data_IF_633346848111
#
_entry.id   IF_633346848111
#
_cell.length_a   1.000
_cell.length_b   1.000
_cell.length_c   1.000
_cell.angle_alpha   90.00
_cell.angle_beta   90.00
_cell.angle_gamma   90.00
#
_symmetry.space_group_name_H-M   'P 1'
#
loop_
_entity.id
_entity.type
_entity.pdbx_description
1 polymer ?
#
# COMPACT_ATOMS: atom_id res chain seq x y z
N UNK A 1 18.44 1.58 -6.40
CA UNK A 1 17.94 -0.34 -5.88
C UNK A 1 16.75 -1.09 -5.12
N UNK A 2 16.33 -1.44 -5.09
CA UNK A 2 15.76 -1.90 -4.21
C UNK A 2 16.42 -3.24 -3.77
N UNK A 3 16.26 -3.31 -2.17
CA UNK A 3 17.33 -4.14 -1.77
C UNK A 3 16.41 -5.16 -1.18
N UNK A 4 15.17 -5.67 -0.61
CA UNK A 4 14.34 -6.13 -0.56
C UNK A 4 13.82 -7.09 -1.15
N UNK A 5 13.83 -6.68 -2.40
CA UNK A 5 13.27 -7.25 -4.10
C UNK A 5 11.49 -7.12 -3.88
N UNK A 6 11.24 -7.01 -2.67
CA UNK A 6 9.50 -6.72 -2.75
C UNK A 6 9.08 -5.78 -4.06
N UNK A 7 8.90 -4.40 -3.54
CA UNK A 7 8.72 -3.54 -4.50
C UNK A 7 9.31 -3.72 -6.04
N UNK A 8 9.94 -4.40 -6.71
CA UNK A 8 10.36 -4.94 -7.81
C UNK A 8 10.13 -6.20 -8.58
N UNK A 9 9.46 -7.18 -6.98
CA UNK A 9 8.47 -7.83 -7.28
C UNK A 9 6.96 -7.75 -8.04
N UNK A 10 6.42 -6.39 -6.66
CA UNK A 10 5.29 -6.22 -7.05
C UNK A 10 4.95 -5.40 -8.78
N UNK A 11 6.42 -4.46 -8.82
CA UNK A 11 6.30 -3.83 -9.76
C UNK A 11 5.88 -4.59 -10.98
N UNK A 12 6.93 -5.29 -10.61
CA UNK A 12 6.73 -6.52 -12.32
C UNK A 12 5.67 -7.17 -12.21
N UNK A 13 4.50 -7.70 -11.11
CA UNK A 13 3.28 -8.09 -11.89
C UNK A 13 2.68 -7.37 -12.29
N UNK A 14 2.61 -5.93 -11.99
CA UNK A 14 1.93 -5.24 -12.38
C UNK A 14 1.92 -5.09 -14.16
N UNK A 15 3.00 -5.24 -14.42
CA UNK A 15 3.73 -4.37 -15.70
C UNK A 15 3.37 -5.89 -16.54
N UNK A 16 3.06 -7.12 -15.71
CA UNK A 16 2.89 -8.50 -16.76
C UNK A 16 1.20 -8.23 -17.06
N UNK A 17 0.51 -7.85 -16.21
CA UNK A 17 -0.57 -7.58 -16.45
C UNK A 17 -1.28 -6.56 -17.30
N UNK A 18 -0.39 -5.11 -16.81
CA UNK A 18 -0.37 -3.68 -17.80
C UNK A 18 0.69 -3.70 -18.39
N UNK A 19 1.37 -3.77 -19.30
CA UNK A 19 2.42 -3.78 -19.86
C UNK A 19 2.88 -2.20 -20.25
N UNK A 20 1.44 -1.67 -20.85
CA UNK A 20 1.60 -0.16 -20.97
C UNK A 20 1.60 1.08 -20.33
N UNK A 21 1.33 0.19 -18.85
CA UNK A 21 1.02 1.18 -17.81
C UNK A 21 2.18 1.99 -17.37
N UNK A 22 2.03 3.29 -17.09
CA UNK A 22 3.41 4.37 -16.78
C UNK A 22 3.20 3.67 -14.96
N UNK A 23 4.40 3.13 -14.85
CA UNK A 23 4.41 3.05 -13.72
C UNK A 23 5.61 3.80 -12.94
N UNK A 24 5.09 4.33 -11.99
CA UNK A 24 5.77 5.65 -10.69
C UNK A 24 6.44 4.05 -9.74
N UNK A 25 7.43 4.86 -9.57
CA UNK A 25 7.85 3.69 -7.84
C UNK A 25 7.99 5.04 -6.83
N UNK A 26 7.29 5.06 -5.48
CA UNK A 26 7.61 6.41 -4.42
C UNK A 26 8.05 4.93 -3.50
N UNK A 27 9.50 4.64 -2.98
CA UNK A 27 9.95 3.83 -2.41
C UNK A 27 9.39 4.59 -0.68
N UNK A 28 8.78 4.09 0.39
CA UNK A 28 9.08 5.07 1.30
C UNK A 28 9.34 3.82 2.49
N UNK A 29 9.48 2.36 2.30
CA UNK A 29 10.33 2.06 2.91
C UNK A 29 11.85 1.47 2.40
N UNK A 30 12.51 1.03 3.63
CA UNK A 30 14.34 0.70 3.23
C UNK A 30 14.53 -0.07 3.64
N UNK A 31 13.76 -0.95 4.35
CA UNK A 31 14.14 -1.92 5.56
C UNK A 31 13.09 -2.05 6.43
N UNK A 32 12.97 -3.25 6.97
CA UNK A 32 11.87 -3.71 8.23
C UNK A 32 11.77 -2.54 9.15
N UNK A 33 11.09 -1.50 9.81
CA UNK A 33 10.60 -0.72 10.92
C UNK A 33 11.23 -1.78 12.24
N UNK A 34 12.32 -0.79 12.66
CA UNK A 34 12.71 -1.74 14.09
C UNK A 34 12.53 -0.57 15.35
N UNK A 35 12.24 0.99 15.15
CA UNK A 35 11.83 1.80 16.09
C UNK A 35 10.65 2.27 15.73
N UNK A 36 10.22 3.22 16.82
CA UNK A 36 8.81 3.98 16.93
C UNK A 36 9.49 5.34 16.04
N UNK A 37 10.74 5.77 16.28
CA UNK A 37 11.27 7.07 15.51
C UNK A 37 11.46 6.66 13.89
N UNK A 38 12.02 5.52 13.46
CA UNK A 38 11.90 5.23 12.03
C UNK A 38 10.05 5.07 11.56
N UNK A 39 9.32 4.37 12.33
CA UNK A 39 7.93 4.84 11.94
C UNK A 39 7.73 6.02 11.76
N UNK A 40 7.60 6.56 12.42
CA UNK A 40 7.28 8.51 12.15
C UNK A 40 7.68 8.79 10.94
N UNK A 41 9.42 8.61 10.53
CA UNK A 41 10.05 9.14 9.77
C UNK A 41 9.56 8.24 8.74
N UNK A 42 8.77 7.32 8.13
CA UNK A 42 8.12 6.57 7.37
C UNK A 42 6.87 7.26 6.99
N UNK A 43 5.92 7.19 8.28
CA UNK A 43 4.85 7.71 8.02
C UNK A 43 4.93 9.13 7.28
N UNK A 44 5.76 9.89 7.91
CA UNK A 44 5.98 11.08 6.76
C UNK A 44 6.19 10.90 4.89
N UNK A 45 6.70 9.62 4.88
CA UNK A 45 7.31 9.08 3.77
C UNK A 45 6.08 9.07 2.96
N UNK A 46 5.51 8.11 3.70
CA UNK A 46 4.14 7.47 2.96
C UNK A 46 3.08 8.93 2.40
N UNK A 47 3.39 9.63 3.59
CA UNK A 47 2.31 11.25 3.41
C UNK A 47 2.70 11.88 2.53
N UNK A 48 4.13 11.96 2.13
CA UNK A 48 4.76 12.78 1.00
C UNK A 48 4.50 12.21 -0.58
N UNK A 49 4.50 10.83 -0.34
CA UNK A 49 4.34 9.87 -1.52
C UNK A 49 3.02 9.83 -2.18
N UNK A 50 1.84 9.96 -1.20
CA UNK A 50 0.91 9.73 -1.76
C UNK A 50 0.20 11.35 -2.23
N UNK A 51 0.79 12.13 -1.53
CA UNK A 51 0.54 13.77 -2.18
C UNK A 51 1.52 13.80 -3.54
N UNK A 52 2.39 13.72 -3.47
CA UNK A 52 2.74 13.58 -4.42
C UNK A 52 2.91 12.79 -5.95
N UNK A 53 1.94 11.47 -5.62
CA UNK A 53 2.07 10.55 -6.38
C UNK A 53 0.21 11.45 -7.07
N UNK A 54 -0.21 11.98 -6.34
CA UNK A 54 -1.39 12.54 -6.69
C UNK A 54 -1.29 13.54 -7.40
N UNK A 55 -0.49 14.46 -6.79
CA UNK A 55 -0.77 15.88 -7.25
C UNK A 55 0.51 16.39 -8.29
N UNK A 56 1.21 15.90 -8.54
CA UNK A 56 2.42 15.92 -9.45
C UNK A 56 2.28 14.71 -10.45
N UNK A 57 2.76 13.81 -10.10
CA UNK A 57 2.50 12.95 -11.23
C UNK A 57 1.37 12.59 -11.70
N UNK A 58 0.10 13.12 -11.00
CA UNK A 58 -1.51 12.70 -11.80
C UNK A 58 -1.67 11.15 -11.76
N UNK A 59 -1.19 10.17 -10.77
CA UNK A 59 -1.47 9.01 -11.53
C UNK A 59 -3.38 8.78 -11.21
N UNK A 60 -3.56 7.58 -11.72
CA UNK A 60 -4.64 6.93 -11.72
C UNK A 60 -5.21 6.06 -10.60
N UNK A 61 -4.01 5.22 -10.00
CA UNK A 61 -4.20 4.27 -9.39
C UNK A 61 -2.97 4.59 -8.42
N UNK A 62 -3.15 4.30 -7.06
CA UNK A 62 -2.22 3.53 -6.23
C UNK A 62 -1.91 2.60 -5.83
N UNK A 63 -1.28 1.84 -5.19
CA UNK A 63 -1.11 0.25 -5.28
C UNK A 63 -0.02 0.27 -3.56
N UNK A 64 -0.41 -0.26 -2.17
CA UNK A 64 -0.06 -0.16 -1.13
C UNK A 64 0.25 -1.61 -1.02
N UNK A 65 1.07 -2.24 -0.76
CA UNK A 65 1.47 -3.33 -0.37
C UNK A 65 2.22 -3.75 0.93
N UNK A 66 1.54 -2.64 1.87
CA UNK A 66 1.86 -2.51 3.30
C UNK A 66 0.84 -2.75 4.43
N UNK A 67 1.33 -2.54 5.85
CA UNK A 67 0.13 -1.90 6.43
C UNK A 67 0.43 -1.70 8.05
N UNK A 68 -0.07 -1.21 9.03
CA UNK A 68 0.06 -0.97 9.81
C UNK A 68 -0.74 -1.76 11.16
N UNK A 69 -0.49 -1.58 12.47
CA UNK A 69 -1.53 -2.05 13.19
C UNK A 69 -2.80 -0.91 13.58
N UNK A 70 -2.34 -0.11 14.03
CA UNK A 70 -2.36 1.27 14.67
C UNK A 70 -3.51 1.76 12.90
N UNK A 71 -4.31 3.36 13.86
CA UNK A 71 -4.39 4.03 12.36
C UNK A 71 -3.87 5.56 12.69
N UNK A 72 -3.93 5.60 11.40
CA UNK A 72 -2.50 6.85 11.18
C UNK A 72 -3.05 8.06 10.49
N UNK A 73 -3.90 8.89 11.30
CA UNK A 73 -4.70 10.07 10.65
C UNK A 73 -3.96 11.09 9.56
N UNK A 74 -2.30 11.05 9.80
CA UNK A 74 -1.73 11.83 8.44
C UNK A 74 -2.14 11.11 7.18
N UNK A 75 -2.15 9.95 7.31
CA UNK A 75 -2.05 8.82 6.09
C UNK A 75 -4.02 9.12 5.66
N UNK A 76 -4.31 8.47 6.31
CA UNK A 76 -6.04 8.60 6.28
C UNK A 76 -6.77 9.90 5.34
N UNK A 77 -5.62 10.85 6.15
CA UNK A 77 -5.72 12.56 5.18
C UNK A 77 -5.24 12.70 3.98
N UNK A 78 -3.97 12.04 3.65
CA UNK A 78 -3.34 11.66 2.42
C UNK A 78 -4.54 11.16 1.38
N UNK A 79 -4.82 9.61 2.29
CA UNK A 79 -5.60 9.30 0.93
C UNK A 79 -6.73 9.65 0.63
N UNK A 80 -7.52 10.35 1.73
CA UNK A 80 -8.71 11.53 1.21
C UNK A 80 -8.53 12.35 0.69
N UNK A 81 -7.61 13.19 0.44
CA UNK A 81 -6.94 14.21 -0.79
C UNK A 81 -6.93 13.17 -1.70
N UNK A 82 -5.95 12.13 -2.09
CA UNK A 82 -5.87 11.10 -3.30
C UNK A 82 -7.47 10.92 -3.74
N UNK A 83 -8.55 10.53 -2.82
CA UNK A 83 -9.49 10.04 -3.33
C UNK A 83 -10.25 11.07 -3.68
N UNK A 84 -10.52 12.38 -2.85
CA UNK A 84 -11.05 13.82 -3.87
C UNK A 84 -10.64 14.36 -5.05
N UNK A 85 -9.54 13.72 -5.41
CA UNK A 85 -8.48 13.58 -7.34
C UNK A 85 -9.24 12.65 -7.90
N UNK A 86 -10.39 11.51 -7.23
CA UNK A 86 -10.77 10.47 -7.75
C UNK A 86 -9.39 9.33 -7.88
N UNK A 87 -8.65 9.19 -7.55
CA UNK A 87 -7.16 8.39 -7.40
C UNK A 87 -8.04 6.97 -7.05
N UNK A 88 -7.62 5.74 -7.66
CA UNK A 88 -8.24 4.19 -6.74
C UNK A 88 -7.02 3.90 -6.31
N UNK A 89 -7.29 3.75 -4.47
CA UNK A 89 -6.48 3.08 -3.80
C UNK A 89 -6.58 1.78 -3.49
N UNK A 90 -5.42 0.71 -3.44
CA UNK A 90 -5.48 -0.57 -3.37
C UNK A 90 -4.55 -0.91 -2.05
N UNK A 91 -5.36 -1.39 -1.03
CA UNK A 91 -4.14 -1.86 0.03
C UNK A 91 -4.16 -3.27 0.15
N UNK A 92 -2.98 -3.64 0.95
CA UNK A 92 -2.72 -5.49 1.18
C UNK A 92 -3.56 -5.29 2.27
N UNK A 93 -4.26 -6.34 2.79
CA UNK A 93 -5.40 -6.58 3.71
C UNK A 93 -4.52 -7.04 5.23
N UNK A 94 -3.77 -7.80 5.42
CA UNK A 94 -2.89 -8.66 5.84
C UNK A 94 -2.33 -9.85 5.89
N UNK A 95 -0.94 -10.26 6.26
CA UNK A 95 -0.24 -11.15 6.40
C UNK A 95 -0.24 -12.27 7.32
N UNK A 96 -1.01 -11.62 8.55
CA UNK A 96 -1.34 -12.17 9.84
C UNK A 96 -2.00 -13.69 10.32
N UNK A 97 -2.71 -14.65 8.96
CA UNK A 97 -3.76 -14.75 9.42
C UNK A 97 -5.24 -14.11 10.23
N UNK A 98 -5.74 -15.26 10.37
CA UNK A 98 -7.24 -14.76 11.57
C UNK A 98 -6.62 -14.47 12.86
N UNK A 99 -5.85 -14.14 13.00
CA UNK A 99 -5.51 -13.74 14.14
C UNK A 99 -5.07 -12.34 14.66
N UNK A 100 -5.15 -11.12 13.31
CA UNK A 100 -5.38 -10.00 13.46
C UNK A 100 -6.12 -9.47 12.73
N UNK A 101 -6.93 -8.28 13.25
CA UNK A 101 -7.81 -7.84 11.85
C UNK A 101 -6.85 -7.36 10.86
N UNK A 102 -7.87 -6.67 9.79
CA UNK A 102 -6.97 -5.75 8.61
C UNK A 102 -6.34 -4.99 8.76
N UNK A 103 -5.08 -4.77 8.40
CA UNK A 103 -4.12 -3.66 8.54
C UNK A 103 -5.15 -2.22 7.82
N UNK A 104 -4.30 -1.30 8.77
CA UNK A 104 -4.42 -0.21 7.54
C UNK A 104 -3.15 0.33 7.26
N UNK A 105 -3.23 0.52 6.08
CA UNK A 105 -4.46 1.80 5.02
C UNK A 105 -5.80 0.37 4.90
N UNK A 106 -5.52 -0.67 4.28
CA UNK A 106 -6.61 -1.44 3.73
C UNK A 106 -8.12 -1.38 4.50
N UNK A 107 -8.24 -1.19 6.09
CA UNK A 107 -9.64 -1.43 6.70
C UNK A 107 -10.17 -0.06 6.34
N UNK A 108 -9.85 1.05 5.81
CA UNK A 108 -10.27 1.87 5.42
C UNK A 108 -11.42 1.76 4.19
N UNK A 109 -12.44 1.59 4.37
CA UNK A 109 -13.10 1.10 3.46
C UNK A 109 -14.02 2.08 2.10
N UNK A 110 -13.92 2.88 3.22
CA UNK A 110 -14.35 4.35 2.51
C UNK A 110 -13.50 4.95 1.32
N UNK A 111 -12.32 4.62 1.50
CA UNK A 111 -11.24 5.37 0.40
C UNK A 111 -10.34 3.67 -0.20
N UNK A 112 -10.54 3.15 0.85
CA UNK A 112 -9.49 1.85 0.18
C UNK A 112 -10.42 0.53 -0.29
N UNK A 113 -9.68 0.15 -1.12
CA UNK A 113 -9.95 -1.57 -1.99
C UNK A 113 -8.85 -2.20 -1.24
N UNK A 114 -10.01 -3.17 -0.27
CA UNK A 114 -8.96 -3.86 0.54
C UNK A 114 -8.54 -5.08 -0.38
N UNK A 115 -7.30 -5.57 -0.38
CA UNK A 115 -6.87 -6.73 -1.38
C UNK A 115 -6.29 -7.62 -0.80
N UNK A 116 -7.40 -9.07 -0.69
CA UNK A 116 -6.80 -10.58 0.38
C UNK A 116 -6.39 -11.71 -0.73
N UNK A 117 -5.30 -12.21 -0.50
CA UNK A 117 -4.82 -13.08 -1.04
C UNK A 117 -5.93 -14.43 -1.23
N UNK A 118 -5.97 -15.38 -2.19
CA UNK A 118 -6.13 -16.52 -2.75
C UNK A 118 -4.93 -17.83 -2.85
N UNK A 119 -5.41 -18.90 -2.38
CA UNK A 119 -4.37 -20.01 -3.45
C UNK A 119 -4.27 -20.30 -4.47
N UNK A 120 -3.84 -21.61 -5.03
CA UNK A 120 -3.16 -21.74 -6.32
C UNK A 120 -5.20 -22.18 -6.96
N UNK A 121 -5.67 -22.69 -5.70
CA UNK A 121 -7.15 -23.20 -5.88
C UNK A 121 -8.21 -22.21 -5.92
N UNK A 122 -7.81 -21.33 -5.82
CA UNK A 122 -8.85 -19.93 -5.24
C UNK A 122 -9.28 -20.07 -3.92
N UNK A 123 -8.85 -21.12 -2.87
CA UNK A 123 -9.08 -20.46 -1.66
C UNK A 123 -8.82 -20.05 -0.64
N UNK A 124 -9.19 -18.93 0.05
CA UNK A 124 -9.30 -17.92 1.03
C UNK A 124 -7.03 -18.69 1.94
N UNK A 125 -6.15 -17.51 1.70
CA UNK A 125 -5.24 -18.06 1.90
C UNK A 125 -5.19 -17.90 3.40
N UNK A 126 -4.26 -19.00 3.94
CA UNK A 126 -3.96 -18.98 5.35
C UNK A 126 -3.77 -17.83 6.16
N UNK A 127 -2.83 -16.93 5.11
CA UNK A 127 -2.17 -15.31 5.66
C UNK A 127 -3.11 -14.54 5.69
N UNK A 128 -4.38 -14.61 5.11
CA UNK A 128 -5.41 -13.20 5.44
C UNK A 128 -6.10 -13.45 7.23
N UNK A 129 -6.75 -11.91 7.06
CA UNK A 129 -7.09 -11.63 8.48
C UNK A 129 -7.93 -12.25 8.04
#
# INVERSE_FOLDING_TARGET
>A
IDKSGHGTHVAGIILQFAPDAELYVARVFEHDLTSKLEEEEVINRIVKAIDYATNVWKVNIISMSFGFRQNIDSIYEALRRANLQKVVIFAAASNDGNRLRVAFPARCRDLVICMNSTDGSGGKSVYNP
#
